data_IF_237746974487
#
_entry.id   IF_237746974487
#
_cell.length_a   1.000
_cell.length_b   1.000
_cell.length_c   1.000
_cell.angle_alpha   90.00
_cell.angle_beta   90.00
_cell.angle_gamma   90.00
#
_symmetry.space_group_name_H-M   'P 1'
#
loop_
_entity.id
_entity.type
_entity.pdbx_description
1 polymer ?
#
# COMPACT_ATOMS: atom_id res chain seq x y z
N UNK A 1 -7.88 -15.88 -2.63
CA UNK A 1 -7.70 -15.17 -1.72
C UNK A 1 -7.09 -13.96 -2.44
N UNK A 2 -7.18 -12.60 -2.49
CA UNK A 2 -6.46 -11.40 -3.09
C UNK A 2 -5.12 -11.08 -2.98
N UNK A 3 -4.26 -10.72 -3.75
CA UNK A 3 -3.11 -10.67 -3.33
C UNK A 3 -3.05 -8.86 -3.31
N UNK A 4 -2.71 -8.60 -2.42
CA UNK A 4 -2.12 -6.90 -2.53
C UNK A 4 -1.17 -6.59 -1.89
N UNK A 5 -0.63 -5.95 -2.87
CA UNK A 5 1.24 -5.15 -3.06
C UNK A 5 1.11 -3.53 -2.40
N UNK A 6 1.95 -3.53 -1.82
CA UNK A 6 1.49 -1.94 -1.28
C UNK A 6 3.38 -1.88 -1.04
N UNK A 7 3.56 -0.71 -2.32
CA UNK A 7 5.02 -0.42 -2.38
C UNK A 7 4.97 0.96 -2.05
N UNK A 8 6.19 0.96 -1.31
CA UNK A 8 6.28 2.50 -0.51
C UNK A 8 7.98 3.00 -0.74
N UNK A 9 8.08 4.40 -1.57
CA UNK A 9 8.74 5.47 -2.28
C UNK A 9 8.76 6.43 -1.53
N UNK A 10 9.79 6.07 -0.96
CA UNK A 10 10.66 7.11 0.63
C UNK A 10 11.09 8.26 -0.01
N UNK A 11 10.56 9.35 0.34
CA UNK A 11 11.57 10.82 0.06
C UNK A 11 11.58 11.72 1.14
N UNK A 12 12.31 12.67 1.06
CA UNK A 12 12.47 14.05 2.12
C UNK A 12 12.04 14.29 2.61
N UNK A 13 10.45 14.12 2.09
CA UNK A 13 9.13 14.11 3.16
C UNK A 13 8.33 13.54 3.50
N UNK A 14 7.42 13.23 2.57
CA UNK A 14 6.19 12.66 2.57
C UNK A 14 6.41 11.30 1.67
N UNK A 15 6.45 9.99 2.50
CA UNK A 15 6.43 8.71 1.59
C UNK A 15 5.41 8.58 0.48
N UNK A 16 5.25 8.09 -0.89
CA UNK A 16 4.17 7.78 -1.64
C UNK A 16 3.94 6.38 -1.08
N UNK A 17 3.13 6.00 -1.02
CA UNK A 17 2.47 4.39 -0.47
C UNK A 17 1.58 4.13 -2.01
N UNK A 18 1.99 3.20 -2.49
CA UNK A 18 1.04 2.81 -3.95
C UNK A 18 -0.03 1.54 -3.36
N UNK A 19 -0.79 0.98 -4.44
CA UNK A 19 -1.41 0.31 -3.85
C UNK A 19 -2.12 -0.84 -4.63
N UNK A 20 -1.34 -2.19 -4.84
CA UNK A 20 -1.76 -2.88 -6.10
C UNK A 20 -2.77 -3.75 -5.71
N UNK A 21 -3.91 -4.25 -6.47
CA UNK A 21 -4.78 -5.77 -5.99
C UNK A 21 -4.61 -6.89 -7.02
N UNK A 22 -4.28 -7.74 -7.00
CA UNK A 22 -3.86 -9.07 -8.25
C UNK A 22 -2.93 -8.55 -9.35
N UNK A 23 -1.93 -7.37 -9.02
CA UNK A 23 -1.01 -6.85 -10.07
C UNK A 23 -1.67 -6.01 -10.65
N UNK A 24 -2.49 -4.84 -10.47
CA UNK A 24 -3.38 -4.31 -10.76
C UNK A 24 -3.42 -2.45 -9.78
N UNK A 25 -3.53 -1.49 -10.27
CA UNK A 25 -3.12 -0.41 -9.69
C UNK A 25 -4.81 0.15 -9.14
N UNK A 26 -4.83 0.00 -7.48
CA UNK A 26 -6.10 0.43 -7.03
C UNK A 26 -6.21 1.57 -6.93
N UNK A 27 -5.03 2.39 -5.74
CA UNK A 27 -5.10 3.85 -5.46
C UNK A 27 -3.76 3.95 -4.80
N UNK A 28 -3.00 5.22 -4.65
CA UNK A 28 -1.78 6.08 -3.82
C UNK A 28 -2.39 6.90 -3.03
N UNK A 29 -1.36 6.83 -2.12
CA UNK A 29 -1.88 8.12 -1.05
C UNK A 29 0.04 8.67 -0.71
N UNK A 30 0.03 9.91 -0.44
CA UNK A 30 0.87 10.38 0.01
C UNK A 30 1.13 10.60 1.92
N UNK A 31 1.70 9.66 2.38
CA UNK A 31 1.25 9.62 3.91
C UNK A 31 2.95 8.87 4.32
N UNK A 32 2.97 9.48 5.74
CA UNK A 32 4.23 8.49 6.35
C UNK A 32 3.43 7.27 7.28
N UNK A 33 2.09 7.66 7.08
CA UNK A 33 1.82 6.77 8.32
C UNK A 33 0.81 5.40 7.72
N UNK A 34 1.85 4.84 7.28
CA UNK A 34 1.48 3.37 6.96
C UNK A 34 0.25 2.41 7.65
N UNK A 35 -0.02 2.52 8.30
CA UNK A 35 -0.32 2.21 9.41
C UNK A 35 -2.06 2.26 8.81
N UNK A 36 -2.39 3.27 8.54
CA UNK A 36 -3.73 3.72 8.29
C UNK A 36 -3.98 3.38 6.91
N UNK A 37 -2.81 3.01 6.18
CA UNK A 37 -3.07 2.54 4.51
C UNK A 37 -3.54 0.98 4.71
N UNK A 38 -2.42 0.28 5.59
CA UNK A 38 -3.50 -1.12 5.93
C UNK A 38 -4.22 -1.89 6.26
N UNK A 39 -4.82 -0.59 7.32
CA UNK A 39 -5.80 -1.18 7.97
C UNK A 39 -7.29 -0.77 6.89
N UNK A 40 -7.08 0.24 6.00
CA UNK A 40 -8.37 0.99 5.44
C UNK A 40 -8.11 -0.71 4.15
N UNK A 41 -7.10 -0.89 3.61
CA UNK A 41 -7.32 -2.18 2.97
C UNK A 41 -7.51 -3.56 3.74
N UNK A 42 -7.44 -3.75 4.94
CA UNK A 42 -7.54 -4.94 5.37
C UNK A 42 -9.48 -4.69 5.70
N UNK A 43 -10.08 -3.40 6.13
CA UNK A 43 -11.07 -3.24 6.64
C UNK A 43 -12.36 -3.38 4.90
N UNK A 44 -11.47 -3.28 4.41
CA UNK A 44 -12.38 -3.43 2.52
C UNK A 44 -12.64 -4.40 2.17
N UNK A 45 -11.12 -5.30 1.90
CA UNK A 45 -10.86 -6.79 1.31
C UNK A 45 -10.25 -7.64 2.09
N UNK A 46 -10.64 -9.07 2.27
CA UNK A 46 -10.01 -9.89 2.58
C UNK A 46 -8.99 -10.39 1.28
N UNK A 47 -7.58 -10.15 1.89
CA UNK A 47 -6.35 -10.44 1.32
C UNK A 47 -5.43 -10.87 2.26
N UNK A 48 -4.01 -11.27 1.42
CA UNK A 48 -3.07 -11.35 1.61
C UNK A 48 -1.95 -10.52 1.11
N UNK A 49 -1.42 -9.59 1.88
CA UNK A 49 -0.95 -7.90 1.76
C UNK A 49 0.76 -8.48 1.87
N UNK A 50 1.47 -8.07 1.22
CA UNK A 50 2.90 -7.63 0.92
C UNK A 50 3.37 -6.81 1.34
N UNK A 51 4.27 -5.89 1.70
CA UNK A 51 4.84 -4.44 2.03
C UNK A 51 6.14 -4.23 1.43
N UNK A 52 6.23 -3.69 0.05
CA UNK A 52 7.91 -3.54 -0.17
C UNK A 52 8.45 -2.15 -0.77
N UNK A 53 9.26 -1.95 -0.27
CA UNK A 53 10.24 -0.43 0.09
C UNK A 53 10.89 -0.65 -1.16
N UNK A 54 10.64 0.51 -2.33
CA UNK A 54 11.28 0.45 -3.80
C UNK A 54 12.61 0.99 -3.38
N UNK A 55 12.84 1.75 -2.69
CA UNK A 55 14.20 2.74 -2.90
C UNK A 55 14.55 2.55 -1.36
#
# INVERSE_FOLDING_TARGET
MKQVEVRIWNTDSTDLVEVYVNGEFWFDKWTNDLFSVTNFIADNIVCEMKVKYMN
#
